data_IF_465828378089
#
_entry.id   IF_465828378089
#
_cell.length_a   1.000
_cell.length_b   1.000
_cell.length_c   1.000
_cell.angle_alpha   90.00
_cell.angle_beta   90.00
_cell.angle_gamma   90.00
#
_symmetry.space_group_name_H-M   'P 1'
#
loop_
_entity.id
_entity.type
_entity.pdbx_description
1 polymer ?
#
# COMPACT_ATOMS: atom_id res chain seq x y z
N UNK A 1 -22.71 -31.69 -12.54
CA UNK A 1 -21.16 -30.83 -13.17
C UNK A 1 -21.18 -29.85 -11.75
N UNK A 2 -19.37 -29.91 -11.31
CA UNK A 2 -19.36 -29.30 -10.20
C UNK A 2 -18.64 -27.73 -10.82
N UNK A 3 -19.17 -26.90 -9.58
CA UNK A 3 -19.08 -25.48 -9.64
C UNK A 3 -17.47 -24.74 -9.85
N UNK A 4 -16.50 -25.65 -10.49
CA UNK A 4 -15.31 -25.21 -10.35
C UNK A 4 -14.93 -25.38 -11.92
N UNK A 5 -15.67 -24.89 -12.70
CA UNK A 5 -15.00 -25.10 -14.40
C UNK A 5 -15.32 -23.85 -15.00
N UNK A 6 -15.84 -23.22 -14.95
CA UNK A 6 -16.27 -21.92 -15.11
C UNK A 6 -16.80 -20.18 -13.78
N UNK A 7 -16.42 -19.48 -14.09
CA UNK A 7 -16.45 -18.12 -13.15
C UNK A 7 -18.12 -16.90 -14.09
N UNK A 8 -18.59 -16.35 -14.32
CA UNK A 8 -19.31 -15.33 -14.85
C UNK A 8 -18.74 -14.29 -14.71
N UNK A 9 -18.86 -13.53 -16.11
CA UNK A 9 -18.25 -11.89 -16.25
C UNK A 9 -19.04 -11.45 -17.30
N UNK A 10 -19.70 -10.21 -17.42
CA UNK A 10 -20.35 -9.43 -17.90
C UNK A 10 -19.99 -9.49 -19.32
N UNK A 11 -20.44 -9.18 -20.65
CA UNK A 11 -20.06 -8.45 -22.31
C UNK A 11 -20.38 -7.03 -21.54
N UNK A 12 -19.36 -6.53 -22.70
CA UNK A 12 -19.47 -4.90 -23.04
C UNK A 12 -20.69 -4.67 -22.95
N UNK A 13 -20.95 -3.65 -22.41
CA UNK A 13 -22.58 -2.98 -23.47
C UNK A 13 -22.33 -1.98 -24.39
N UNK A 14 -23.63 -3.27 -24.66
CA UNK A 14 -24.46 -2.76 -25.96
C UNK A 14 -24.37 -1.05 -26.13
N UNK A 15 -25.04 -0.38 -27.11
CA UNK A 15 -25.54 1.11 -27.60
C UNK A 15 -26.49 1.58 -26.43
N UNK A 16 -27.42 0.53 -26.16
CA UNK A 16 -28.70 1.28 -25.18
C UNK A 16 -28.38 0.75 -23.68
N UNK A 17 -27.20 0.58 -23.33
CA UNK A 17 -26.70 0.40 -22.19
C UNK A 17 -27.31 -0.48 -21.87
N UNK A 18 -27.20 -2.05 -22.29
CA UNK A 18 -27.96 -3.44 -21.93
C UNK A 18 -26.96 -4.31 -22.13
N UNK A 19 -26.43 -5.41 -21.02
CA UNK A 19 -25.02 -6.17 -21.18
C UNK A 19 -25.85 -7.20 -21.24
N UNK A 20 -25.22 -8.52 -21.19
CA UNK A 20 -25.25 -9.99 -21.01
C UNK A 20 -24.23 -10.60 -19.70
N UNK A 21 -24.42 -11.44 -18.70
CA UNK A 21 -23.86 -12.45 -18.30
C UNK A 21 -23.63 -13.50 -18.42
N UNK A 22 -22.41 -13.69 -18.89
CA UNK A 22 -21.94 -15.04 -19.63
C UNK A 22 -20.85 -16.00 -18.88
N UNK A 23 -21.00 -17.27 -18.83
CA UNK A 23 -20.15 -18.43 -18.01
C UNK A 23 -18.90 -18.51 -18.41
N UNK A 24 -17.91 -17.91 -18.21
CA UNK A 24 -16.44 -18.10 -19.04
C UNK A 24 -15.44 -19.41 -18.45
N UNK A 25 -15.52 -20.40 -19.21
CA UNK A 25 -14.66 -21.48 -18.74
C UNK A 25 -13.08 -21.15 -18.46
N UNK A 26 -13.03 -21.72 -17.17
CA UNK A 26 -11.65 -21.79 -16.74
C UNK A 26 -10.32 -22.54 -17.87
N UNK A 27 -10.72 -23.13 -18.60
CA UNK A 27 -9.81 -23.99 -19.88
C UNK A 27 -10.61 -23.43 -20.78
N UNK A 28 -9.65 -22.87 -21.64
CA UNK A 28 -9.76 -22.34 -23.06
C UNK A 28 -10.49 -23.23 -23.87
N UNK A 29 -11.67 -23.18 -24.55
CA UNK A 29 -11.85 -24.41 -25.25
C UNK A 29 -13.11 -25.31 -25.22
N UNK A 30 -13.34 -25.56 -23.39
CA UNK A 30 -14.33 -26.08 -23.28
C UNK A 30 -15.34 -25.16 -22.81
N UNK A 31 -16.50 -25.33 -24.21
CA UNK A 31 -17.49 -24.55 -24.20
C UNK A 31 -18.71 -25.69 -24.36
N UNK A 32 -18.68 -26.55 -23.84
CA UNK A 32 -20.08 -27.50 -23.64
C UNK A 32 -20.33 -27.39 -21.89
N UNK A 33 -21.84 -27.54 -21.87
CA UNK A 33 -22.30 -27.40 -20.66
C UNK A 33 -22.32 -26.59 -19.46
N UNK A 34 -22.26 -25.18 -20.59
CA UNK A 34 -21.98 -23.85 -19.51
C UNK A 34 -23.55 -23.42 -19.62
N UNK A 35 -23.89 -22.57 -18.64
CA UNK A 35 -24.82 -22.01 -17.99
C UNK A 35 -25.26 -21.01 -19.34
N UNK A 36 -26.45 -20.83 -20.25
CA UNK A 36 -26.97 -19.78 -20.92
C UNK A 36 -26.97 -18.22 -20.52
N UNK A 37 -26.58 -17.52 -21.01
CA UNK A 37 -26.74 -16.25 -20.94
C UNK A 37 -27.63 -15.75 -20.58
N UNK A 38 -27.96 -14.80 -19.29
CA UNK A 38 -28.98 -14.00 -18.85
C UNK A 38 -28.66 -12.60 -19.20
N UNK A 39 -29.45 -11.54 -19.01
CA UNK A 39 -29.77 -10.26 -19.13
C UNK A 39 -29.06 -9.54 -18.04
N UNK A 40 -28.13 -9.11 -17.98
CA UNK A 40 -27.06 -8.41 -17.23
C UNK A 40 -27.54 -6.95 -16.69
N UNK A 41 -27.40 -7.07 -15.35
CA UNK A 41 -27.73 -5.45 -14.88
C UNK A 41 -27.27 -4.22 -15.77
N UNK A 42 -28.00 -2.83 -15.93
CA UNK A 42 -28.18 -1.97 -16.21
C UNK A 42 -25.86 -1.67 -16.46
N UNK A 43 -25.90 -0.98 -17.38
CA UNK A 43 -24.45 -0.42 -17.32
C UNK A 43 -23.61 0.40 -16.58
N UNK A 44 -25.02 1.36 -16.30
CA UNK A 44 -24.67 2.64 -15.01
C UNK A 44 -24.84 1.86 -13.56
N UNK A 45 -24.94 0.36 -13.42
CA UNK A 45 -24.90 0.03 -12.05
C UNK A 45 -23.53 -0.25 -11.60
N UNK A 46 -23.69 0.34 -10.34
CA UNK A 46 -22.23 0.14 -9.11
C UNK A 46 -22.91 -0.52 -7.71
N UNK A 47 -21.93 -0.68 -7.64
CA UNK A 47 -22.08 -1.52 -5.71
C UNK A 47 -21.50 -0.33 -5.18
N UNK A 48 -22.16 -0.08 -3.81
CA UNK A 48 -21.52 0.84 -2.93
C UNK A 48 -20.08 -0.10 -2.35
N UNK A 49 -19.44 0.83 -2.11
CA UNK A 49 -18.27 1.07 -1.31
C UNK A 49 -18.49 0.26 -0.27
N UNK A 50 -17.59 -0.66 0.41
CA UNK A 50 -17.89 -1.98 0.87
C UNK A 50 -18.60 -3.24 0.77
N UNK A 51 -19.34 -3.13 -0.50
CA UNK A 51 -20.17 -4.03 -1.35
C UNK A 51 -19.21 -4.63 -2.31
N UNK A 52 -19.79 -6.14 -2.86
CA UNK A 52 -19.33 -6.55 -3.64
C UNK A 52 -20.46 -6.75 -5.00
N UNK A 53 -20.28 -7.01 -6.21
CA UNK A 53 -21.54 -8.02 -7.15
C UNK A 53 -21.22 -9.16 -7.04
N UNK A 54 -22.30 -10.02 -6.40
CA UNK A 54 -22.41 -11.33 -6.47
C UNK A 54 -23.06 -11.46 -8.03
N UNK A 55 -21.78 -12.24 -8.76
CA UNK A 55 -22.36 -12.68 -10.49
C UNK A 55 -23.44 -13.48 -10.51
N UNK A 56 -23.99 -14.86 -9.70
CA UNK A 56 -24.66 -15.57 -9.63
C UNK A 56 -26.22 -14.52 -9.59
N UNK A 57 -26.02 -13.75 -8.49
CA UNK A 57 -27.63 -13.55 -8.15
C UNK A 57 -27.90 -11.94 -8.87
N UNK A 58 -27.15 -11.35 -9.42
CA UNK A 58 -26.39 -10.01 -10.23
C UNK A 58 -27.09 -9.05 -8.80
N UNK A 59 -26.56 -9.29 -7.97
CA UNK A 59 -27.13 -8.09 -6.49
C UNK A 59 -25.84 -7.92 -5.64
N UNK A 60 -25.91 -6.58 -5.33
CA UNK A 60 -24.55 -6.46 -4.14
C UNK A 60 -24.52 -6.65 -3.01
N UNK A 61 -23.75 -7.40 -2.77
CA UNK A 61 -23.50 -7.77 -1.07
C UNK A 61 -22.55 -7.34 -0.48
N UNK A 62 -22.91 -6.95 0.54
CA UNK A 62 -21.79 -6.61 1.77
C UNK A 62 -20.52 -7.81 2.24
N UNK A 63 -19.83 -7.12 1.98
CA UNK A 63 -18.37 -7.92 2.44
C UNK A 63 -18.41 -8.25 3.73
N UNK A 64 -18.04 -9.89 4.18
CA UNK A 64 -17.50 -10.46 5.54
C UNK A 64 -16.62 -9.49 6.22
N UNK A 65 -17.35 -9.38 7.58
CA UNK A 65 -15.66 -9.15 8.55
C UNK A 65 -13.95 -9.58 7.73
N UNK A 66 -13.53 -8.43 8.25
CA UNK A 66 -12.09 -9.04 7.80
C UNK A 66 -11.33 -9.30 6.14
N UNK A 67 -12.92 -8.62 5.53
CA UNK A 67 -12.95 -8.04 4.19
C UNK A 67 -13.11 -6.84 3.57
N UNK A 68 -12.69 -6.44 2.47
CA UNK A 68 -12.91 -4.86 2.28
C UNK A 68 -13.41 -5.26 0.69
N UNK A 69 -14.08 -3.87 0.35
CA UNK A 69 -13.91 -3.60 -1.43
C UNK A 69 -14.47 -2.16 -1.21
N UNK A 70 -13.68 -1.53 -2.54
CA UNK A 70 -13.82 -0.34 -2.58
C UNK A 70 -15.49 0.54 -3.75
N UNK A 71 -15.84 -0.87 -3.66
CA UNK A 71 -17.16 -0.91 -4.61
C UNK A 71 -16.99 -0.42 -5.97
N UNK A 72 -16.55 0.64 -6.12
CA UNK A 72 -16.35 1.20 -7.56
C UNK A 72 -14.71 0.98 -7.82
N UNK A 73 -13.99 0.27 -7.44
CA UNK A 73 -12.62 0.00 -7.16
C UNK A 73 -11.86 -1.46 -7.61
N UNK A 74 -10.48 -1.59 -7.87
CA UNK A 74 -10.17 -3.02 -7.88
C UNK A 74 -8.27 -2.82 -6.91
N UNK A 75 -8.01 -3.54 -6.07
CA UNK A 75 -7.03 -3.63 -5.48
C UNK A 75 -6.08 -4.31 -5.65
N UNK A 76 -4.64 -4.49 -5.64
CA UNK A 76 -4.21 -5.55 -5.56
C UNK A 76 -2.91 -5.27 -4.81
N UNK A 77 -2.83 -5.80 -3.81
CA UNK A 77 -1.87 -5.38 -2.92
C UNK A 77 -1.13 -6.64 -1.79
N UNK A 78 -1.45 -7.81 -2.65
CA UNK A 78 -0.75 -9.44 -2.50
C UNK A 78 -0.74 -9.87 -3.57
N UNK A 79 1.06 -10.89 -3.14
CA UNK A 79 1.41 -11.18 -4.36
C UNK A 79 2.17 -12.43 -4.03
N UNK A 80 1.27 -13.51 -3.48
CA UNK A 80 1.16 -15.01 -3.05
C UNK A 80 1.66 -15.19 -4.91
N UNK A 81 0.60 -15.12 -5.32
CA UNK A 81 0.69 -15.89 -6.70
C UNK A 81 0.37 -14.52 -7.60
N UNK A 82 0.25 -14.56 -9.12
CA UNK A 82 -0.25 -13.78 -9.85
C UNK A 82 -1.56 -13.15 -10.02
N UNK A 83 -2.16 -12.01 -9.48
CA UNK A 83 -3.36 -12.50 -9.50
C UNK A 83 -4.88 -12.37 -11.02
N UNK A 84 -5.33 -12.78 -10.92
CA UNK A 84 -6.09 -12.72 -12.18
C UNK A 84 -6.33 -11.58 -13.08
N UNK A 85 -6.30 -11.88 -14.27
CA UNK A 85 -6.17 -10.83 -14.95
C UNK A 85 -4.84 -9.92 -15.58
N UNK A 86 -3.57 -10.68 -14.75
CA UNK A 86 -2.67 -9.98 -14.52
C UNK A 86 -2.17 -10.97 -16.20
N UNK A 87 -1.11 -10.60 -17.13
CA UNK A 87 -0.39 -10.98 -18.06
C UNK A 87 1.29 -10.70 -17.72
N UNK A 88 1.83 -11.62 -17.62
CA UNK A 88 2.94 -11.46 -17.40
C UNK A 88 3.89 -12.09 -19.06
N UNK A 89 4.81 -10.97 -19.76
CA UNK A 89 5.50 -11.20 -21.30
C UNK A 89 7.02 -10.94 -20.78
N UNK A 90 7.68 -11.53 -21.80
CA UNK A 90 8.80 -11.33 -21.65
C UNK A 90 9.06 -11.39 -23.60
N UNK A 91 9.94 -10.72 -23.60
CA UNK A 91 10.46 -10.68 -25.41
C UNK A 91 12.16 -10.06 -25.25
N UNK A 92 12.69 -10.48 -25.94
CA UNK A 92 14.14 -10.15 -26.82
C UNK A 92 14.48 -8.61 -27.15
N UNK A 93 15.38 -8.16 -26.85
CA UNK A 93 15.61 -6.73 -27.14
C UNK A 93 15.61 -6.97 -28.80
N UNK A 94 14.62 -6.61 -29.53
CA UNK A 94 15.16 -6.32 -31.21
C UNK A 94 16.48 -5.41 -31.40
N UNK A 95 17.60 -5.99 -31.15
CA UNK A 95 18.55 -4.86 -31.87
C UNK A 95 18.94 -5.31 -33.31
N UNK A 96 18.39 -4.16 -33.97
CA UNK A 96 18.77 -4.67 -35.66
C UNK A 96 19.80 -5.36 -36.11
N UNK A 97 19.65 -6.22 -37.11
CA UNK A 97 20.31 -7.56 -37.15
C UNK A 97 21.57 -6.89 -37.44
N UNK A 98 22.78 -6.72 -37.04
CA UNK A 98 24.27 -7.00 -37.04
C UNK A 98 25.03 -7.43 -36.39
N UNK A 99 24.95 -8.40 -35.44
CA UNK A 99 25.47 -9.00 -34.68
C UNK A 99 25.49 -10.11 -33.19
N UNK A 100 25.71 -11.05 -33.57
CA UNK A 100 25.73 -12.42 -33.11
C UNK A 100 24.91 -13.07 -32.70
N UNK A 101 24.80 -14.57 -33.06
CA UNK A 101 24.03 -16.14 -32.92
C UNK A 101 23.88 -16.05 -31.29
N UNK A 102 22.73 -15.77 -30.71
CA UNK A 102 21.61 -16.33 -29.90
C UNK A 102 20.55 -15.88 -28.81
N UNK A 103 19.75 -15.92 -29.88
CA UNK A 103 18.35 -15.25 -29.42
C UNK A 103 18.02 -15.87 -27.69
N UNK A 104 18.35 -15.03 -26.40
CA UNK A 104 18.17 -16.02 -25.23
C UNK A 104 17.00 -15.88 -25.26
N UNK A 105 16.58 -16.92 -24.31
CA UNK A 105 15.24 -17.51 -24.57
C UNK A 105 15.21 -16.82 -22.80
N UNK A 106 14.05 -15.52 -23.82
CA UNK A 106 13.47 -14.46 -22.69
C UNK A 106 12.36 -15.32 -22.04
N UNK A 107 11.16 -16.56 -22.45
CA UNK A 107 10.58 -17.20 -21.40
C UNK A 107 10.09 -17.84 -20.00
N UNK A 108 11.30 -17.65 -19.87
CA UNK A 108 11.30 -17.87 -17.70
C UNK A 108 11.93 -16.35 -17.81
N UNK A 109 12.11 -14.99 -17.84
CA UNK A 109 12.51 -13.78 -17.50
C UNK A 109 10.89 -13.73 -17.26
N UNK A 110 10.38 -13.04 -16.51
CA UNK A 110 8.88 -12.43 -15.99
C UNK A 110 9.01 -11.68 -14.13
N UNK A 111 8.43 -10.77 -14.30
CA UNK A 111 7.45 -10.37 -12.95
C UNK A 111 7.52 -11.03 -12.27
N UNK A 112 8.16 -11.24 -11.02
CA UNK A 112 7.89 -12.81 -10.10
C UNK A 112 7.03 -11.77 -8.99
N UNK A 113 5.71 -12.69 -8.29
CA UNK A 113 5.23 -12.54 -7.07
C UNK A 113 6.06 -12.91 -5.88
N UNK A 114 6.12 -12.00 -4.85
CA UNK A 114 6.93 -12.51 -3.93
C UNK A 114 6.25 -11.64 -2.00
N UNK A 115 4.77 -12.29 -2.13
CA UNK A 115 4.14 -12.08 -0.91
C UNK A 115 3.52 -11.02 -0.98
N UNK A 116 4.30 -9.64 -0.19
CA UNK A 116 3.97 -8.22 -0.10
C UNK A 116 4.71 -7.34 -1.53
N UNK A 117 4.75 -7.85 -2.52
CA UNK A 117 4.97 -6.89 -3.87
C UNK A 117 5.40 -7.93 -4.70
N UNK A 118 5.29 -7.59 -6.28
CA UNK A 118 6.30 -8.28 -7.64
C UNK A 118 7.27 -7.61 -7.46
N UNK A 119 8.24 -8.33 -8.32
CA UNK A 119 9.45 -7.85 -8.48
C UNK A 119 9.78 -8.28 -9.75
N UNK A 120 10.73 -7.25 -10.49
CA UNK A 120 11.09 -7.69 -12.06
C UNK A 120 12.29 -8.15 -11.96
N UNK A 121 12.40 -8.38 -13.62
CA UNK A 121 13.18 -9.46 -13.58
C UNK A 121 14.70 -8.81 -13.98
N UNK A 122 15.67 -9.15 -13.81
CA UNK A 122 17.22 -8.80 -13.97
C UNK A 122 18.18 -8.76 -14.99
N UNK A 123 17.86 -10.70 -15.68
CA UNK A 123 18.16 -10.64 -17.25
C UNK A 123 17.91 -9.24 -18.05
N UNK A 124 18.92 -9.15 -19.37
CA UNK A 124 18.52 -8.56 -20.54
C UNK A 124 17.28 -8.57 -21.55
N UNK A 125 16.19 -8.77 -20.86
CA UNK A 125 15.21 -9.45 -21.62
C UNK A 125 14.44 -8.33 -20.79
N UNK A 126 13.29 -7.72 -22.08
CA UNK A 126 12.34 -7.32 -21.91
C UNK A 126 11.29 -7.68 -20.79
N UNK A 127 10.76 -7.74 -19.56
CA UNK A 127 9.82 -8.39 -18.76
C UNK A 127 8.58 -6.83 -18.70
N UNK A 128 7.75 -7.12 -19.39
CA UNK A 128 5.89 -6.36 -19.01
C UNK A 128 5.07 -6.93 -18.36
N UNK A 129 4.81 -6.34 -17.39
CA UNK A 129 3.74 -6.95 -16.62
C UNK A 129 2.64 -6.03 -17.25
N UNK A 130 1.05 -6.74 -17.16
CA UNK A 130 0.21 -5.92 -18.16
C UNK A 130 -1.36 -6.12 -17.03
N UNK A 131 -2.39 -5.14 -17.26
CA UNK A 131 -3.35 -5.71 -16.59
C UNK A 131 -4.34 -5.02 -17.59
N UNK A 132 -5.80 -5.51 -17.86
CA UNK A 132 -6.43 -4.75 -18.44
C UNK A 132 -7.90 -4.40 -18.17
N UNK A 133 -8.55 -2.84 -18.25
CA UNK A 133 -9.25 -2.98 -17.21
C UNK A 133 -10.24 -1.51 -18.23
N UNK A 134 -11.53 -1.87 -17.64
CA UNK A 134 -12.58 -1.21 -18.47
C UNK A 134 -13.25 -0.50 -17.08
N UNK A 135 -13.12 0.76 -17.46
CA UNK A 135 -13.70 2.09 -16.64
C UNK A 135 -15.13 2.78 -16.84
N UNK A 136 -16.14 2.78 -16.15
CA UNK A 136 -17.76 3.22 -16.53
C UNK A 136 -17.70 4.63 -16.09
N UNK A 137 -16.48 5.27 -15.51
CA UNK A 137 -16.25 6.98 -15.43
C UNK A 137 -14.52 7.25 -15.07
N UNK A 138 -14.34 8.37 -15.49
CA UNK A 138 -12.50 8.26 -15.48
C UNK A 138 -12.65 8.20 -14.05
N UNK A 139 -10.93 7.57 -13.82
CA UNK A 139 -10.17 7.02 -12.66
C UNK A 139 -9.33 7.42 -12.51
N UNK A 140 -8.45 6.46 -11.46
CA UNK A 140 -6.97 6.86 -11.60
C UNK A 140 -6.30 4.96 -11.34
N UNK A 141 -5.39 5.03 -11.78
CA UNK A 141 -4.42 3.98 -11.31
C UNK A 141 -3.09 4.17 -10.16
N UNK A 142 -3.44 3.91 -9.37
CA UNK A 142 -2.10 4.62 -8.21
C UNK A 142 -1.37 3.10 -7.57
N UNK A 143 -0.04 3.22 -7.61
CA UNK A 143 0.96 1.71 -7.19
C UNK A 143 1.83 2.66 -6.46
N UNK A 144 2.33 1.37 -5.37
CA UNK A 144 3.94 2.31 -4.52
C UNK A 144 4.73 0.97 -5.33
N UNK A 145 6.07 1.64 -5.38
CA UNK A 145 7.18 1.22 -5.92
C UNK A 145 8.72 1.25 -5.48
N UNK A 146 9.44 0.88 -5.90
CA UNK A 146 10.96 0.88 -5.47
C UNK A 146 12.22 0.71 -6.80
N UNK A 147 12.50 1.69 -7.03
CA UNK A 147 13.59 1.50 -8.21
C UNK A 147 14.87 1.78 -8.53
N UNK A 148 15.81 1.12 -7.73
CA UNK A 148 17.27 1.02 -6.71
C UNK A 148 18.37 1.34 -7.74
N UNK A 149 17.96 0.83 -9.14
CA UNK A 149 19.41 0.44 -9.75
C UNK A 149 19.03 1.50 -11.43
N UNK A 150 19.21 2.18 -11.98
CA UNK A 150 19.57 3.12 -12.97
C UNK A 150 19.64 2.28 -14.19
N UNK A 151 20.18 0.62 -14.03
CA UNK A 151 21.00 -0.26 -15.02
C UNK A 151 19.74 -0.90 -15.72
N UNK A 152 18.40 -0.27 -15.02
CA UNK A 152 16.86 -1.11 -15.43
C UNK A 152 16.28 -0.03 -16.04
N UNK A 153 16.13 -0.14 -16.86
CA UNK A 153 15.09 1.22 -17.53
C UNK A 153 13.47 0.54 -17.08
N UNK A 154 13.05 1.52 -16.59
CA UNK A 154 11.84 1.26 -15.98
C UNK A 154 10.43 1.95 -16.21
N UNK A 155 9.76 1.20 -17.08
CA UNK A 155 8.24 2.17 -17.65
C UNK A 155 7.28 2.05 -17.57
N UNK A 156 6.29 3.21 -17.00
CA UNK A 156 4.73 2.64 -16.71
C UNK A 156 4.09 3.63 -17.78
N UNK A 157 3.20 2.51 -18.56
CA UNK A 157 2.47 3.70 -19.67
C UNK A 157 1.30 3.02 -19.73
N UNK A 158 0.10 3.93 -20.10
CA UNK A 158 -1.15 3.21 -20.20
C UNK A 158 -1.90 2.96 -22.05
N UNK A 159 -2.47 2.64 -22.45
CA UNK A 159 -3.19 2.36 -23.86
C UNK A 159 -4.37 2.38 -23.63
N UNK A 160 -5.22 3.48 -24.57
CA UNK A 160 -6.34 3.20 -24.48
C UNK A 160 -6.62 2.49 -25.66
N UNK A 161 -8.30 2.40 -26.09
CA UNK A 161 -8.86 1.67 -27.47
C UNK A 161 -8.12 2.36 -28.97
N UNK A 162 -7.44 3.24 -28.88
CA UNK A 162 -6.84 3.78 -29.72
C UNK A 162 -5.55 3.93 -29.67
N UNK A 163 -4.60 2.69 -29.12
CA UNK A 163 -3.36 2.12 -28.61
C UNK A 163 -2.74 3.68 -28.92
N UNK A 164 -2.97 4.92 -28.10
CA UNK A 164 -2.19 6.41 -28.03
C UNK A 164 -1.91 5.95 -26.59
N UNK A 165 -0.07 6.14 -26.55
CA UNK A 165 -0.13 6.64 -25.00
C UNK A 165 -0.69 7.94 -24.63
N UNK A 166 -1.51 7.40 -23.42
CA UNK A 166 -1.98 8.56 -22.59
C UNK A 166 -0.92 10.20 -22.13
N UNK A 167 0.01 9.56 -21.70
CA UNK A 167 0.85 11.22 -21.27
C UNK A 167 2.44 10.28 -21.74
N UNK A 168 3.34 11.12 -22.11
CA UNK A 168 4.77 10.88 -22.24
C UNK A 168 5.25 11.47 -20.93
N UNK A 169 5.23 12.24 -20.36
CA UNK A 169 6.01 12.58 -19.04
C UNK A 169 5.82 11.68 -18.11
N UNK A 170 4.67 10.74 -17.69
CA UNK A 170 4.86 9.68 -16.54
C UNK A 170 5.28 8.58 -17.06
N UNK A 171 5.94 8.39 -18.44
CA UNK A 171 5.80 7.34 -19.04
C UNK A 171 7.56 6.27 -18.32
N UNK A 172 8.28 7.76 -18.06
CA UNK A 172 9.80 7.19 -17.32
C UNK A 172 9.57 7.59 -15.99
N UNK A 173 10.06 6.23 -15.25
CA UNK A 173 10.01 6.21 -13.38
C UNK A 173 10.73 6.76 -13.12
N UNK A 174 10.88 7.53 -11.77
CA UNK A 174 11.98 8.24 -11.52
C UNK A 174 12.91 7.18 -10.29
N UNK A 175 14.01 6.73 -10.33
CA UNK A 175 14.70 6.19 -9.39
C UNK A 175 14.05 6.88 -7.83
N UNK A 176 14.06 5.46 -7.32
CA UNK A 176 13.88 5.96 -5.95
C UNK A 176 15.19 6.09 -4.58
N UNK A 177 15.45 6.69 -3.64
CA UNK A 177 16.51 6.97 -2.65
C UNK A 177 16.01 6.62 -1.46
N UNK A 178 15.32 6.31 -1.15
CA UNK A 178 15.35 5.96 -0.08
C UNK A 178 13.49 5.55 0.47
N UNK A 179 13.27 3.75 0.67
CA UNK A 179 12.37 3.04 0.00
C UNK A 179 11.21 3.19 -0.59
N UNK A 180 9.74 3.03 -0.34
CA UNK A 180 8.65 3.12 -1.09
C UNK A 180 8.21 4.39 -1.48
N UNK A 181 8.15 4.70 -2.91
CA UNK A 181 7.19 5.44 -3.75
C UNK A 181 6.48 5.45 -4.14
N UNK A 182 5.49 6.58 -4.31
CA UNK A 182 4.09 6.53 -4.73
C UNK A 182 3.69 7.22 -6.09
N UNK A 183 2.94 6.36 -6.95
CA UNK A 183 2.54 6.77 -8.71
C UNK A 183 1.29 6.86 -9.04
N UNK A 184 0.69 7.73 -9.44
CA UNK A 184 -0.48 7.69 -9.76
C UNK A 184 -0.77 8.25 -11.33
N UNK A 185 -1.33 7.81 -12.17
CA UNK A 185 -1.75 8.29 -13.40
C UNK A 185 -3.58 7.93 -13.31
N UNK A 186 -4.01 8.89 -14.26
CA UNK A 186 -5.65 9.22 -14.35
C UNK A 186 -5.56 8.18 -15.43
N UNK A 187 -7.15 7.58 -15.41
CA UNK A 187 -7.55 7.21 -16.98
C UNK A 187 -8.80 7.75 -17.25
N UNK A 188 -8.65 7.16 -18.20
CA UNK A 188 -10.12 7.59 -19.33
C UNK A 188 -11.13 6.53 -19.21
N UNK A 189 -12.20 7.51 -19.39
CA UNK A 189 -13.33 6.09 -19.53
C UNK A 189 -13.19 4.96 -20.61
N UNK A 190 -13.51 4.19 -20.31
CA UNK A 190 -13.72 2.85 -21.51
C UNK A 190 -12.67 2.04 -21.07
N UNK A 191 -11.75 1.08 -22.30
CA UNK A 191 -10.91 0.39 -22.36
C UNK A 191 -9.64 1.15 -22.09
N UNK A 192 -8.78 0.53 -20.65
CA UNK A 192 -7.18 0.55 -20.69
C UNK A 192 -6.18 -0.50 -20.52
N UNK A 193 -5.49 -0.14 -20.79
CA UNK A 193 -4.36 -1.75 -20.38
C UNK A 193 -3.00 -0.54 -20.12
N UNK A 194 -2.93 -1.08 -18.82
CA UNK A 194 -1.47 -0.49 -17.66
C UNK A 194 -0.19 -1.87 -18.50
N UNK A 195 0.88 -1.09 -18.38
CA UNK A 195 2.22 -1.86 -18.76
C UNK A 195 3.12 -1.33 -17.85
N UNK A 196 3.63 -2.56 -16.89
CA UNK A 196 4.52 -2.28 -16.26
C UNK A 196 6.02 -2.35 -16.75
N UNK A 197 6.46 -2.13 -17.55
CA UNK A 197 7.86 -2.46 -18.11
C UNK A 197 9.31 -2.07 -17.70
N UNK A 198 9.77 -3.21 -17.67
CA UNK A 198 11.65 -3.16 -17.22
C UNK A 198 12.26 -3.74 -18.51
N UNK A 199 13.71 -2.78 -18.76
CA UNK A 199 14.72 -3.84 -19.91
C UNK A 199 15.79 -3.21 -18.91
N UNK A 200 16.64 -4.36 -18.73
CA UNK A 200 17.56 -4.63 -17.83
C UNK A 200 18.73 -4.73 -18.80
N UNK A 201 19.65 -3.73 -18.79
CA UNK A 201 21.44 -3.25 -19.85
C UNK A 201 22.41 -3.72 -18.53
N UNK A 202 22.84 -5.31 -19.06
CA UNK A 202 24.40 -5.92 -17.91
C UNK A 202 25.27 -4.73 -18.68
N UNK A 203 25.44 -3.88 -17.73
CA UNK A 203 26.94 -3.28 -17.74
C UNK A 203 28.38 -3.87 -16.87
N UNK A 204 29.63 -4.37 -17.11
CA UNK A 204 30.48 -4.49 -16.36
C UNK A 204 29.52 -5.55 -15.21
N UNK A 205 28.94 -6.86 -15.91
CA UNK A 205 29.03 -7.76 -14.52
C UNK A 205 28.35 -7.81 -13.76
N UNK A 206 27.91 -6.23 -13.33
CA UNK A 206 26.80 -5.73 -11.75
C UNK A 206 25.48 -6.87 -12.04
N UNK A 207 25.17 -7.37 -11.66
CA UNK A 207 23.41 -7.95 -11.42
C UNK A 207 22.93 -6.68 -11.02
N UNK A 208 21.60 -6.33 -12.04
CA UNK A 208 20.82 -5.16 -12.03
C UNK A 208 19.96 -5.34 -10.70
N UNK A 209 19.80 -4.78 -9.66
CA UNK A 209 18.59 -5.24 -8.50
C UNK A 209 17.14 -4.59 -9.34
N UNK A 210 16.45 -5.36 -9.19
CA UNK A 210 14.88 -5.47 -9.49
C UNK A 210 14.27 -4.25 -9.03
N UNK A 211 13.05 -3.56 -9.63
CA UNK A 211 12.11 -2.74 -9.81
C UNK A 211 11.06 -3.41 -8.92
N UNK A 212 10.70 -3.38 -8.00
CA UNK A 212 9.46 -3.75 -7.21
C UNK A 212 8.32 -2.83 -6.95
N UNK A 213 7.01 -3.33 -6.86
CA UNK A 213 5.79 -3.24 -7.12
C UNK A 213 4.90 -3.61 -6.05
N UNK A 214 4.12 -2.89 -5.33
CA UNK A 214 2.82 -3.02 -4.47
C UNK A 214 1.59 -2.35 -4.78
N UNK A 215 0.75 -2.48 -4.14
CA UNK A 215 -0.41 -1.44 -3.18
C UNK A 215 -1.26 -1.02 -4.94
N UNK A 216 -1.21 -1.87 -5.66
CA UNK A 216 -1.69 -1.28 -7.06
C UNK A 216 -3.52 -1.09 -7.09
N UNK A 217 -3.95 0.06 -6.97
CA UNK A 217 -5.07 0.29 -7.21
C UNK A 217 -5.91 1.11 -8.10
N UNK A 218 -7.05 0.76 -8.35
CA UNK A 218 -7.72 1.05 -9.78
C UNK A 218 -8.83 1.67 -9.82
N UNK A 219 -9.41 2.99 -10.01
CA UNK A 219 -10.62 3.26 -9.17
C UNK A 219 -11.42 3.18 -11.01
N UNK A 220 -12.83 3.71 -10.69
CA UNK A 220 -13.76 4.24 -11.87
C UNK A 220 -14.15 3.00 -12.49
N UNK A 221 -13.81 1.44 -11.70
CA UNK A 221 -14.57 0.70 -12.43
C UNK A 221 -16.11 0.33 -12.50
N UNK A 222 -17.14 -0.17 -12.62
CA UNK A 222 -18.12 -0.50 -12.44
C UNK A 222 -18.84 -1.06 -10.92
N UNK A 223 -17.92 -2.40 -11.03
CA UNK A 223 -18.04 -2.87 -9.84
C UNK A 223 -16.71 -3.97 -9.23
N UNK A 224 -16.82 -4.13 -8.15
CA UNK A 224 -15.62 -5.30 -7.37
C UNK A 224 -16.12 -6.51 -7.68
N UNK A 225 -16.20 -7.50 -8.15
CA UNK A 225 -16.32 -9.34 -8.49
C UNK A 225 -16.22 -9.73 -6.68
N UNK A 226 -15.60 -9.53 -5.74
CA UNK A 226 -15.45 -9.98 -4.40
C UNK A 226 -14.62 -8.83 -3.87
N UNK A 227 -14.79 -9.43 -2.33
CA UNK A 227 -14.58 -8.70 -1.17
C UNK A 227 -12.32 -9.23 -0.89
N UNK A 228 -11.72 -8.50 -0.58
CA UNK A 228 -10.38 -8.45 -0.87
C UNK A 228 -10.26 -8.86 1.09
N UNK A 229 -9.29 -9.96 1.16
CA UNK A 229 -9.33 -9.88 2.80
C UNK A 229 -8.29 -8.78 3.09
N UNK A 230 -8.25 -8.12 4.28
CA UNK A 230 -7.43 -7.37 5.12
C UNK A 230 -5.66 -7.85 4.41
N UNK A 231 -5.25 -6.96 4.23
CA UNK A 231 -3.54 -7.76 4.24
C UNK A 231 -2.70 -8.02 5.89
N UNK A 232 -1.83 -8.22 6.19
CA UNK A 232 -1.26 -8.22 7.40
C UNK A 232 -0.90 -6.77 8.01
N UNK A 233 -1.16 -7.03 9.03
CA UNK A 233 -0.81 -5.53 9.49
C UNK A 233 -2.51 -4.47 9.80
N UNK A 234 -3.38 -5.23 9.01
CA UNK A 234 -4.64 -4.74 9.21
C UNK A 234 -6.15 -5.45 9.26
N UNK A 235 -7.23 -4.70 9.81
CA UNK A 235 -8.54 -5.10 10.18
C UNK A 235 -9.44 -4.94 9.75
N UNK A 236 -10.55 -5.62 9.67
CA UNK A 236 -11.74 -5.03 9.47
C UNK A 236 -13.08 -5.75 10.35
N UNK A 237 -13.19 -5.32 11.49
CA UNK A 237 -14.33 -5.68 12.63
C UNK A 237 -15.70 -5.31 12.37
N UNK A 238 -16.15 -5.16 10.94
CA UNK A 238 -17.64 -4.90 10.67
C UNK A 238 -17.96 -5.37 9.01
N UNK A 239 -18.44 -5.66 9.01
CA UNK A 239 -19.25 -6.56 7.62
C UNK A 239 -19.46 -4.46 6.68
N UNK A 240 -19.69 -5.00 5.54
CA UNK A 240 -19.49 -4.16 4.86
C UNK A 240 -18.65 -3.14 4.84
N UNK A 241 -17.29 -3.15 5.11
CA UNK A 241 -16.19 -2.23 5.35
C UNK A 241 -15.57 -2.35 4.00
N UNK A 242 -15.12 -0.86 3.80
CA UNK A 242 -14.82 -0.04 2.28
C UNK A 242 -13.25 -0.12 2.55
N UNK A 243 -12.75 -0.26 3.96
CA UNK A 243 -11.27 -0.43 3.87
C UNK A 243 -11.22 -0.84 4.74
N UNK A 244 -9.67 -1.86 4.88
CA UNK A 244 -8.83 -2.47 6.42
C UNK A 244 -8.39 -0.88 7.24
N UNK A 245 -8.85 -1.34 8.78
CA UNK A 245 -8.02 -0.65 9.55
C UNK A 245 -6.50 -0.97 9.97
N UNK A 246 -5.41 -0.06 10.05
CA UNK A 246 -4.18 -0.54 10.59
C UNK A 246 -4.73 -0.86 12.40
N UNK A 247 -3.74 -1.86 11.96
CA UNK A 247 -3.32 -2.48 13.84
C UNK A 247 -2.53 -1.29 14.16
N UNK A 248 -3.05 -1.38 15.71
CA UNK A 248 -2.46 -0.45 16.27
C UNK A 248 -1.06 -0.07 16.52
N UNK A 249 -0.28 0.64 17.41
CA UNK A 249 1.40 0.27 17.91
C UNK A 249 1.46 -1.15 19.02
N UNK A 250 2.27 -1.45 19.30
CA UNK A 250 2.40 -2.50 19.85
C UNK A 250 1.23 -4.21 19.54
N UNK A 251 0.72 -3.93 18.44
CA UNK A 251 -0.66 -5.27 17.78
C UNK A 251 -0.04 -5.65 16.35
N UNK A 252 -0.52 -6.93 16.24
CA UNK A 252 0.13 -7.04 14.86
C UNK A 252 -1.22 -8.11 14.47
N UNK A 253 -1.85 -8.13 13.01
CA UNK A 253 -3.03 -9.30 12.45
C UNK A 253 -2.02 -9.52 11.66
N UNK A 254 -2.73 -10.99 11.32
CA UNK A 254 -2.63 -11.90 10.27
C UNK A 254 -3.52 -11.36 8.78
N UNK A 255 -3.51 -11.86 7.75
CA UNK A 255 -4.76 -11.92 6.13
C UNK A 255 -5.85 -12.65 7.25
N UNK A 256 -6.63 -11.61 6.79
CA UNK A 256 -8.09 -11.19 6.69
C UNK A 256 -8.56 -11.27 8.15
N UNK A 257 -7.58 -10.25 8.94
CA UNK A 257 -8.38 -10.30 10.46
C UNK A 257 -9.61 -9.30 10.57
N UNK A 258 -10.49 -9.90 11.55
CA UNK A 258 -11.33 -9.25 12.12
C UNK A 258 -10.95 -8.12 13.32
N UNK A 259 -9.74 -8.28 13.88
CA UNK A 259 -9.02 -7.71 15.42
C UNK A 259 -7.56 -7.92 15.28
N UNK A 260 -6.98 -6.54 15.76
CA UNK A 260 -5.53 -7.22 15.91
C UNK A 260 -5.56 -7.81 17.43
N UNK A 261 -4.05 -8.50 17.18
CA UNK A 261 -3.86 -9.05 18.91
C UNK A 261 -2.53 -8.53 19.38
N UNK A 262 -2.69 -8.06 20.57
CA UNK A 262 -1.60 -7.53 21.24
C UNK A 262 -0.21 -8.48 21.20
N UNK A 263 1.06 -8.03 20.88
CA UNK A 263 2.17 -8.33 21.70
C UNK A 263 2.33 -8.33 22.71
N UNK A 264 3.57 -9.52 23.07
CA UNK A 264 3.57 -10.16 24.14
C UNK A 264 4.51 -8.92 24.58
N UNK A 265 4.86 -8.94 26.31
CA UNK A 265 5.68 -7.95 26.50
C UNK A 265 6.96 -7.82 26.37
N UNK A 266 7.68 -9.08 25.65
CA UNK A 266 8.98 -8.81 25.39
C UNK A 266 9.04 -8.58 23.74
N UNK A 267 7.81 -8.27 23.28
CA UNK A 267 7.82 -8.03 21.73
C UNK A 267 7.15 -6.66 21.31
N UNK A 268 7.84 -5.84 20.33
CA UNK A 268 7.15 -4.83 19.73
C UNK A 268 6.54 -4.89 18.89
N UNK A 269 5.53 -3.98 17.99
CA UNK A 269 5.27 -3.87 16.58
C UNK A 269 4.73 -2.21 16.38
N UNK A 270 5.29 -2.05 14.91
CA UNK A 270 5.17 -0.70 14.47
C UNK A 270 3.53 -0.18 14.08
N UNK A 271 2.79 0.48 14.18
CA UNK A 271 1.48 0.70 13.34
C UNK A 271 1.56 -0.25 11.98
N UNK A 272 0.38 -1.08 12.02
CA UNK A 272 -0.07 -1.96 10.51
C UNK A 272 1.24 -2.86 10.03
N UNK A 273 1.69 -3.21 11.66
CA UNK A 273 2.73 -4.83 11.24
C UNK A 273 2.36 -5.60 11.36
N UNK A 274 2.34 -6.53 10.36
CA UNK A 274 2.02 -8.06 10.31
C UNK A 274 2.59 -9.45 11.38
N UNK A 275 3.80 -8.41 11.89
CA UNK A 275 4.05 -9.67 13.00
C UNK A 275 4.75 -8.70 14.07
N UNK A 276 4.92 -9.55 15.52
CA UNK A 276 5.72 -8.61 16.57
C UNK A 276 6.99 -9.05 16.63
N UNK A 277 8.48 -8.15 16.38
CA UNK A 277 9.27 -7.72 16.36
C UNK A 277 9.96 -8.19 18.07
N UNK A 278 11.10 -8.68 18.28
CA UNK A 278 11.52 -8.76 19.61
C UNK A 278 11.81 -7.49 19.78
N UNK A 279 12.25 -6.71 21.39
CA UNK A 279 12.31 -5.55 21.62
C UNK A 279 13.97 -4.91 21.79
N UNK A 280 14.63 -4.29 21.26
CA UNK A 280 16.10 -4.16 21.59
C UNK A 280 16.54 -3.69 23.17
N UNK A 281 17.93 -3.68 23.92
CA UNK A 281 17.84 -3.51 25.11
C UNK A 281 17.67 -1.65 25.13
N UNK A 282 17.30 -0.98 25.86
CA UNK A 282 17.32 0.74 26.10
C UNK A 282 18.95 0.83 26.17
N UNK A 283 18.79 2.19 25.33
CA UNK A 283 19.87 2.99 24.80
C UNK A 283 19.77 4.25 25.50
N UNK A 284 20.85 5.00 25.49
CA UNK A 284 20.98 6.48 26.04
C UNK A 284 20.06 7.75 24.86
N UNK A 285 19.88 6.63 23.56
CA UNK A 285 18.94 7.48 22.94
C UNK A 285 17.57 7.42 23.10
N UNK A 286 16.76 6.41 23.30
CA UNK A 286 15.67 5.87 23.93
C UNK A 286 15.38 6.58 24.68
N UNK A 287 15.43 8.17 25.74
CA UNK A 287 14.89 8.95 26.66
C UNK A 287 15.49 10.44 26.11
N UNK A 288 14.73 10.79 27.49
CA UNK A 288 14.79 12.23 26.96
C UNK A 288 14.71 13.03 28.37
N UNK A 289 15.32 14.25 28.50
CA UNK A 289 14.73 15.27 29.75
C UNK A 289 14.14 16.19 29.44
N UNK A 290 13.52 16.45 30.86
CA UNK A 290 12.91 17.69 30.42
C UNK A 290 12.79 18.13 32.06
N UNK A 291 12.25 19.57 32.18
CA UNK A 291 11.95 19.91 33.49
C UNK A 291 10.41 19.46 34.28
N UNK A 292 10.57 19.82 35.55
CA UNK A 292 9.39 19.57 35.80
C UNK A 292 8.56 20.73 35.80
N UNK A 293 7.31 20.83 36.46
CA UNK A 293 6.73 22.15 36.20
C UNK A 293 7.24 22.94 37.39
N UNK A 294 7.70 24.47 38.06
CA UNK A 294 7.90 24.72 39.03
C UNK A 294 6.71 24.77 40.32
N UNK A 295 7.34 24.32 40.83
CA UNK A 295 6.46 23.86 42.62
C UNK A 295 6.21 25.16 43.03
N UNK A 296 5.05 25.26 44.70
CA UNK A 296 4.79 26.33 45.15
C UNK A 296 6.66 27.07 45.84
N UNK A 297 7.42 26.21 46.15
CA UNK A 297 8.47 26.88 45.96
C UNK A 297 9.60 27.63 45.25
N UNK A 298 8.92 27.40 44.09
CA UNK A 298 9.50 28.26 42.37
C UNK A 298 10.12 27.04 42.29
N UNK A 299 10.62 25.99 42.71
CA UNK A 299 11.61 25.06 42.04
C UNK A 299 11.57 24.03 41.01
N UNK A 300 12.17 23.74 40.26
CA UNK A 300 11.88 22.43 38.96
C UNK A 300 13.43 21.32 39.51
N UNK A 301 13.05 20.71 38.83
CA UNK A 301 13.66 19.50 38.45
C UNK A 301 14.16 18.49 37.38
N UNK A 302 15.16 18.21 36.92
CA UNK A 302 15.38 17.25 35.87
C UNK A 302 14.92 15.87 35.78
N UNK A 303 14.04 15.82 34.80
CA UNK A 303 13.43 14.38 34.68
C UNK A 303 13.54 13.57 33.57
N UNK A 304 13.95 13.07 33.48
CA UNK A 304 14.12 11.59 32.08
C UNK A 304 12.69 11.09 32.10
N UNK A 305 11.99 10.79 30.44
CA UNK A 305 11.21 10.25 30.51
C UNK A 305 11.64 9.59 29.31
N UNK A 306 11.02 8.24 29.07
CA UNK A 306 11.14 6.83 27.21
C UNK A 306 10.58 8.01 26.58
N UNK A 307 11.09 7.90 25.22
CA UNK A 307 10.34 8.06 24.25
C UNK A 307 9.26 7.29 23.85
N UNK A 308 8.17 8.45 23.44
CA UNK A 308 7.14 7.28 23.47
C UNK A 308 6.42 6.72 21.53
N UNK A 309 6.38 6.01 21.53
CA UNK A 309 5.68 4.57 22.28
C UNK A 309 7.38 3.65 22.84
N UNK A 310 7.91 3.16 23.87
CA UNK A 310 8.64 2.60 24.43
C UNK A 310 9.06 1.28 23.81
N UNK A 311 9.67 1.73 22.57
CA UNK A 311 10.30 0.17 21.91
C UNK A 311 10.98 -0.69 22.67
N UNK A 312 11.97 -0.38 23.44
CA UNK A 312 12.94 -0.65 24.13
C UNK A 312 12.49 -1.78 25.34
N UNK A 313 13.30 -2.66 25.94
CA UNK A 313 13.39 -3.31 27.37
C UNK A 313 14.04 -2.75 27.95
N UNK A 314 13.73 -2.64 29.40
CA UNK A 314 14.94 -2.40 30.32
C UNK A 314 15.40 -3.80 30.96
N UNK A 315 14.49 -5.07 30.67
CA UNK A 315 14.79 -6.20 31.41
C UNK A 315 15.93 -6.49 30.69
N UNK A 316 16.57 -6.76 29.78
CA UNK A 316 17.67 -7.50 29.12
C UNK A 316 18.92 -7.01 29.53
N UNK A 317 20.09 -8.08 28.96
CA UNK A 317 21.31 -7.49 29.55
C UNK A 317 21.61 -6.24 28.47
N UNK A 318 22.67 -5.56 29.02
CA UNK A 318 23.26 -4.12 28.80
C UNK A 318 22.09 -3.33 28.40
N UNK A 319 20.96 -3.34 29.10
CA UNK A 319 20.01 -1.99 28.40
C UNK A 319 20.38 -1.19 29.66
N UNK A 320 20.01 0.48 29.20
CA UNK A 320 20.38 1.31 30.65
C UNK A 320 19.06 1.19 31.16
N UNK A 321 19.00 1.97 32.25
CA UNK A 321 17.70 2.14 33.10
C UNK A 321 17.61 3.50 32.78
N UNK A 322 16.36 4.27 33.58
CA UNK A 322 15.95 5.33 33.34
C UNK A 322 16.64 6.18 34.56
N UNK A 323 17.83 7.49 34.11
CA UNK A 323 18.31 7.45 34.95
C UNK A 323 17.35 8.23 35.59
N UNK A 324 17.85 8.65 37.49
CA UNK A 324 17.04 9.22 38.46
C UNK A 324 17.00 10.65 38.42
N UNK A 325 15.89 11.15 38.61
CA UNK A 325 15.77 12.55 38.38
C UNK A 325 16.89 13.62 39.18
N UNK A 326 17.16 14.76 38.76
CA UNK A 326 18.37 15.50 38.87
C UNK A 326 17.49 16.31 40.49
N UNK A 327 18.92 16.76 41.15
CA UNK A 327 18.61 17.53 42.58
C UNK A 327 17.40 18.93 41.67
N UNK A 328 16.56 19.67 42.62
CA UNK A 328 15.86 20.50 42.57
C UNK A 328 16.44 21.41 42.78
N UNK A 329 16.55 22.42 41.54
CA UNK A 329 17.03 24.14 41.36
C UNK A 329 15.85 24.98 41.33
N UNK A 330 16.23 26.36 41.66
CA UNK A 330 15.50 27.38 41.60
C UNK A 330 15.16 27.40 39.92
N UNK A 331 14.31 27.73 39.65
CA UNK A 331 13.15 27.99 38.55
C UNK A 331 13.59 28.41 37.79
N UNK A 332 13.40 29.12 36.54
CA UNK A 332 14.28 29.91 35.42
C UNK A 332 13.15 31.25 35.93
N UNK A 333 13.58 32.46 35.46
CA UNK A 333 13.05 33.64 35.23
C UNK A 333 11.93 33.85 34.40
N UNK A 334 10.65 34.38 33.75
CA UNK A 334 9.99 34.25 32.99
C UNK A 334 10.30 35.08 31.92
N UNK A 335 10.25 34.38 30.48
CA UNK A 335 10.62 35.49 29.63
C UNK A 335 10.19 36.67 29.45
N UNK A 336 11.05 37.91 29.03
CA UNK A 336 10.48 39.33 29.08
C UNK A 336 8.78 39.33 28.06
N UNK A 337 7.99 40.04 28.99
CA UNK A 337 6.60 40.28 28.47
C UNK A 337 5.48 39.05 29.72
N UNK A 338 6.40 38.23 30.03
CA UNK A 338 5.35 37.74 30.91
C UNK A 338 5.90 37.88 32.57
N UNK A 339 4.58 37.79 33.39
CA UNK A 339 5.33 37.61 34.56
C UNK A 339 4.61 36.59 35.51
N UNK A 340 5.62 36.37 36.49
CA UNK A 340 5.52 35.43 37.42
C UNK A 340 4.39 35.04 38.42
N UNK A 341 3.35 34.12 38.23
CA UNK A 341 2.00 34.07 39.63
C UNK A 341 2.48 33.60 40.42
N UNK A 342 1.30 32.96 40.95
CA UNK A 342 1.68 33.07 42.82
C UNK A 342 1.62 31.03 42.55
N UNK A 343 1.05 31.06 41.41
CA UNK A 343 1.22 28.81 41.01
C UNK A 343 2.66 28.84 40.21
N UNK A 344 3.45 30.07 40.37
CA UNK A 344 4.69 29.42 39.45
C UNK A 344 4.81 29.68 37.95
N UNK A 345 3.81 30.05 37.60
CA UNK A 345 3.04 30.10 36.29
C UNK A 345 4.13 31.20 35.53
N UNK A 346 4.25 31.66 33.75
CA UNK A 346 4.28 32.96 33.61
C UNK A 346 3.28 33.29 32.71
N UNK A 347 2.67 34.04 33.22
CA UNK A 347 1.36 34.25 32.31
C UNK A 347 2.13 36.20 31.60
N UNK A 348 1.45 36.39 30.38
CA UNK A 348 1.92 37.48 29.72
C UNK A 348 1.31 38.77 30.36
N UNK A 349 2.17 39.91 30.23
CA UNK A 349 1.69 41.26 30.40
C UNK A 349 0.07 41.68 30.47
N UNK A 350 -1.08 42.13 30.87
CA UNK A 350 -1.41 43.15 30.72
C UNK A 350 -1.44 44.37 29.94
N UNK A 351 -2.23 44.92 29.30
CA UNK A 351 -1.91 45.62 27.95
C UNK A 351 -1.47 47.16 29.27
N UNK A 352 -0.24 47.43 28.77
CA UNK A 352 0.21 49.05 29.42
C UNK A 352 1.15 48.90 30.26
N UNK A 353 1.58 46.94 30.90
CA UNK A 353 2.25 47.02 31.75
C UNK A 353 3.43 46.29 31.34
N UNK A 354 5.00 46.10 31.40
CA UNK A 354 5.92 45.19 30.66
C UNK A 354 6.65 44.48 32.49
N UNK A 355 7.35 43.77 31.91
CA UNK A 355 8.64 42.81 32.72
C UNK A 355 9.53 42.16 31.49
N UNK A 356 10.74 42.51 32.40
CA UNK A 356 12.05 42.31 31.98
C UNK A 356 12.12 40.95 32.24
N UNK A 357 11.24 40.07 32.36
CA UNK A 357 11.25 38.61 32.79
C UNK A 357 12.12 38.28 34.10
N UNK A 358 12.52 39.40 35.09
CA UNK A 358 12.87 39.06 36.19
C UNK A 358 11.92 38.64 37.18
#
# INVERSE_FOLDING_TARGET
MHKSEYHYEYTACDSLGSRWRVAVPHTPGLCTGLPDPIKGTECSFSCKAGEFLDMKDQSCKSCAEGRYSLGTGVRFDEWDELPHGFANVATTLEVDNSFSESAENCTTSTWVPLGDYIASNTDECTATLMYAVNLKQSGMVSFEYIYPDSSIVFEFFVQNDQCQPTVEESRWMKTTEKGWEFHSVELSHGNNVLYWRTTAFSVWSKIPKPVLVRNIGITGVAYTSECFPCKPGTYASKPGSSFCKLCPPNSYSGKGATSCQQCEPNTYSEQGSAACKPRPPCTDKDYFYTHTACDTNGETQLMFKWAEPKICSEELPDAVNLPPSGVKTKCPPCNPGFFKTNSSTCEPCPYGAYSNGS
#
